data_IF_494558606115
#
_entry.id   IF_494558606115
#
_cell.length_a   1.000
_cell.length_b   1.000
_cell.length_c   1.000
_cell.angle_alpha   90.00
_cell.angle_beta   90.00
_cell.angle_gamma   90.00
#
_symmetry.space_group_name_H-M   'P 1'
#
loop_
_entity.id
_entity.type
_entity.pdbx_description
1 polymer ?
#
# COMPACT_ATOMS: atom_id res chain seq x y z
N UNK A 1 -13.92 -31.10 -21.12
CA UNK A 1 -15.13 -32.05 -20.22
C UNK A 1 -14.73 -31.84 -18.97
N UNK A 2 -15.69 -30.46 -18.30
CA UNK A 2 -15.56 -30.49 -16.94
C UNK A 2 -16.83 -31.08 -16.48
N UNK A 3 -16.81 -31.62 -15.46
CA UNK A 3 -17.56 -32.52 -14.52
C UNK A 3 -18.48 -31.28 -13.34
N UNK A 4 -19.72 -31.01 -13.61
CA UNK A 4 -20.27 -30.47 -12.79
C UNK A 4 -20.65 -31.10 -11.55
N UNK A 5 -19.76 -31.01 -10.00
CA UNK A 5 -20.76 -31.09 -8.76
C UNK A 5 -21.65 -30.13 -8.17
N UNK A 6 -22.83 -31.45 -8.34
CA UNK A 6 -24.04 -30.31 -7.89
C UNK A 6 -23.93 -30.32 -6.49
N UNK A 7 -23.66 -29.66 -5.30
CA UNK A 7 -24.24 -29.95 -4.52
C UNK A 7 -25.71 -28.85 -3.75
N UNK A 8 -26.39 -29.94 -3.84
CA UNK A 8 -27.66 -29.45 -2.73
C UNK A 8 -27.69 -29.82 -1.53
N UNK A 9 -27.08 -28.81 -0.61
CA UNK A 9 -27.14 -29.00 0.91
C UNK A 9 -27.75 -27.81 1.42
N UNK A 10 -29.52 -28.29 2.06
CA UNK A 10 -30.08 -27.12 2.70
C UNK A 10 -29.23 -26.99 4.18
N UNK A 11 -28.39 -25.93 4.34
CA UNK A 11 -28.10 -25.44 5.81
C UNK A 11 -29.09 -24.96 6.67
N UNK A 12 -29.29 -25.16 7.93
CA UNK A 12 -29.99 -24.59 9.07
C UNK A 12 -28.87 -23.79 9.76
N UNK A 13 -29.53 -22.13 10.07
CA UNK A 13 -28.59 -21.31 10.47
C UNK A 13 -28.32 -21.14 11.95
N UNK A 14 -27.27 -21.27 12.07
CA UNK A 14 -26.53 -21.21 13.90
C UNK A 14 -25.51 -19.97 13.65
N UNK A 15 -26.23 -19.15 14.56
CA UNK A 15 -25.39 -17.57 15.00
C UNK A 15 -23.69 -18.24 15.26
N UNK A 16 -22.59 -18.08 13.92
CA UNK A 16 -21.23 -17.71 14.39
C UNK A 16 -20.85 -17.09 13.47
N UNK A 17 -19.45 -16.14 13.97
CA UNK A 17 -18.89 -15.22 13.22
C UNK A 17 -18.98 -16.01 11.70
N UNK A 18 -19.00 -15.69 10.84
CA UNK A 18 -18.16 -16.03 9.54
C UNK A 18 -17.33 -15.13 8.89
N UNK A 19 -16.20 -15.27 8.42
CA UNK A 19 -14.83 -14.42 7.90
C UNK A 19 -15.01 -14.08 6.64
N UNK A 20 -16.52 -13.59 6.11
CA UNK A 20 -16.31 -13.19 4.75
C UNK A 20 -18.18 -12.22 4.25
N UNK A 21 -17.56 -11.74 3.96
CA UNK A 21 -18.79 -10.68 3.13
C UNK A 21 -19.33 -11.00 1.84
N UNK A 22 -20.62 -11.48 2.11
CA UNK A 22 -21.60 -11.68 1.11
C UNK A 22 -21.79 -10.71 -0.04
N UNK A 23 -21.82 -10.23 -1.24
CA UNK A 23 -22.47 -9.74 -1.94
C UNK A 23 -23.00 -10.59 -3.20
N UNK A 24 -24.45 -10.39 -3.32
CA UNK A 24 -25.36 -10.85 -4.30
C UNK A 24 -25.14 -10.29 -5.66
N UNK A 25 -24.33 -10.91 -6.72
CA UNK A 25 -24.98 -10.28 -8.04
C UNK A 25 -25.99 -10.95 -8.70
N UNK A 26 -26.97 -10.64 -9.35
CA UNK A 26 -27.80 -11.33 -10.44
C UNK A 26 -27.58 -10.56 -11.49
N UNK A 27 -27.47 -11.87 -12.46
CA UNK A 27 -27.43 -11.71 -13.69
C UNK A 27 -28.98 -12.19 -14.40
N UNK A 28 -28.97 -11.37 -15.88
CA UNK A 28 -30.64 -11.15 -15.96
C UNK A 28 -30.74 -12.80 -17.07
N UNK A 29 -30.00 -13.58 -16.91
CA UNK A 29 -30.43 -15.11 -18.12
C UNK A 29 -30.88 -15.98 -17.46
N UNK A 30 -30.62 -16.59 -16.64
CA UNK A 30 -31.24 -17.39 -15.56
C UNK A 30 -31.02 -17.04 -14.18
N UNK A 31 -31.89 -17.94 -13.08
CA UNK A 31 -31.80 -17.81 -11.35
C UNK A 31 -30.60 -18.88 -11.30
N UNK A 32 -29.42 -17.89 -11.28
CA UNK A 32 -28.24 -18.47 -10.54
C UNK A 32 -27.29 -17.24 -9.88
N UNK A 33 -27.98 -17.56 -8.78
CA UNK A 33 -26.78 -16.64 -7.60
C UNK A 33 -25.84 -17.20 -7.55
N UNK A 34 -24.61 -16.20 -8.17
CA UNK A 34 -23.38 -16.55 -7.77
C UNK A 34 -22.88 -15.86 -6.44
N UNK A 35 -22.73 -16.46 -5.30
CA UNK A 35 -22.15 -15.90 -4.14
C UNK A 35 -20.70 -15.72 -4.10
N UNK A 36 -20.23 -14.13 -4.72
CA UNK A 36 -19.06 -13.95 -4.58
C UNK A 36 -18.53 -13.51 -2.73
N UNK A 37 -18.13 -14.99 -2.41
CA UNK A 37 -17.64 -14.64 -0.95
C UNK A 37 -16.03 -13.57 -1.35
N UNK A 38 -16.22 -12.95 -0.74
CA UNK A 38 -14.74 -12.10 -0.70
C UNK A 38 -14.09 -12.37 0.64
N UNK A 39 -12.95 -12.41 0.81
CA UNK A 39 -11.87 -12.81 1.71
C UNK A 39 -12.31 -11.30 2.86
N UNK A 40 -12.76 -11.56 3.93
CA UNK A 40 -12.47 -9.88 5.06
C UNK A 40 -11.39 -10.10 5.38
N UNK A 41 -10.82 -8.83 4.92
CA UNK A 41 -9.16 -8.78 5.76
C UNK A 41 -9.80 -8.29 6.75
N UNK A 42 -8.86 -9.68 7.90
CA UNK A 42 -9.15 -9.63 9.18
C UNK A 42 -7.74 -8.91 10.03
N UNK A 43 -6.81 -9.36 9.20
CA UNK A 43 -5.48 -9.17 9.54
C UNK A 43 -4.68 -8.25 8.66
N UNK A 44 -3.92 -6.46 8.78
CA UNK A 44 -3.78 -5.81 8.00
C UNK A 44 -2.00 -5.88 8.57
N UNK A 45 -1.21 -6.04 8.39
CA UNK A 45 0.37 -5.21 7.86
C UNK A 45 0.56 -4.78 7.55
N UNK A 46 1.30 -3.11 8.12
CA UNK A 46 1.70 -1.73 7.82
C UNK A 46 2.88 -1.76 8.34
N UNK A 47 3.59 -1.13 6.79
CA UNK A 47 4.68 -0.85 6.87
C UNK A 47 5.11 0.41 7.07
N UNK A 48 6.22 1.28 7.72
CA UNK A 48 6.86 2.71 7.39
C UNK A 48 8.27 2.53 7.63
N UNK A 49 8.94 3.67 6.96
CA UNK A 49 10.58 3.35 6.60
C UNK A 49 10.92 3.96 7.85
N UNK A 50 10.55 4.99 8.47
CA UNK A 50 10.92 6.19 9.89
C UNK A 50 10.59 5.73 10.29
N UNK A 51 10.65 6.51 12.26
CA UNK A 51 9.97 6.84 13.12
C UNK A 51 8.75 7.48 13.11
N UNK A 52 8.71 8.63 12.07
CA UNK A 52 7.72 9.65 11.97
C UNK A 52 7.01 9.10 11.30
N UNK A 53 6.88 7.88 10.28
CA UNK A 53 5.96 7.40 9.50
C UNK A 53 5.47 6.53 10.83
N UNK A 54 5.56 5.97 11.05
CA UNK A 54 5.02 4.68 12.45
C UNK A 54 4.21 5.51 13.68
N UNK A 55 4.88 6.53 13.86
CA UNK A 55 4.64 6.90 15.54
C UNK A 55 3.34 7.09 15.45
N UNK A 56 2.49 7.80 14.91
CA UNK A 56 1.24 7.83 15.21
C UNK A 56 0.32 6.49 15.02
N UNK A 57 0.59 5.66 14.08
CA UNK A 57 0.03 3.91 14.66
C UNK A 57 0.49 3.17 15.41
N UNK A 58 1.23 3.46 15.76
CA UNK A 58 2.19 2.60 17.13
C UNK A 58 1.01 3.19 17.99
N UNK A 59 0.70 4.83 18.24
CA UNK A 59 -0.01 5.23 19.39
C UNK A 59 -1.03 4.88 18.88
N UNK A 60 -1.93 4.70 18.37
CA UNK A 60 -3.04 4.47 17.86
C UNK A 60 -3.69 2.95 18.15
N UNK A 61 -2.69 1.97 18.03
CA UNK A 61 -3.07 0.67 18.44
C UNK A 61 -3.27 0.29 19.98
N UNK A 62 -4.10 -0.41 20.50
CA UNK A 62 -4.66 -1.21 21.54
C UNK A 62 -4.38 -2.45 21.86
N UNK A 63 -4.00 -3.00 22.72
CA UNK A 63 -3.92 -4.27 23.46
C UNK A 63 -2.29 -4.86 22.62
N UNK A 64 -1.41 -3.74 22.51
CA UNK A 64 -0.01 -3.84 21.95
C UNK A 64 1.09 -4.79 22.16
N UNK A 65 1.25 -5.84 21.70
CA UNK A 65 2.97 -6.99 21.72
C UNK A 65 3.84 -6.37 21.05
N UNK A 66 4.41 -6.24 21.47
CA UNK A 66 6.19 -6.43 21.10
C UNK A 66 6.65 -7.35 20.47
N UNK A 67 6.84 -7.73 19.41
CA UNK A 67 7.83 -8.78 18.70
C UNK A 67 9.35 -8.77 18.32
N UNK A 68 9.98 -9.46 18.73
CA UNK A 68 11.35 -9.20 18.21
C UNK A 68 11.54 -9.80 17.17
N UNK A 69 12.59 -9.70 16.33
CA UNK A 69 12.86 -10.18 14.91
C UNK A 69 13.82 -9.58 14.59
N UNK A 70 14.93 -10.07 15.41
CA UNK A 70 16.76 -9.63 14.57
C UNK A 70 16.55 -8.28 15.09
N UNK A 71 16.75 -7.14 14.28
CA UNK A 71 16.74 -5.96 14.05
C UNK A 71 15.36 -5.25 13.63
N UNK A 72 14.33 -6.46 13.72
CA UNK A 72 12.90 -5.81 13.31
C UNK A 72 11.81 -5.75 14.19
N UNK A 73 11.61 -4.94 14.96
CA UNK A 73 10.44 -5.06 15.81
C UNK A 73 9.03 -4.58 15.45
N UNK A 74 8.07 -5.63 15.23
CA UNK A 74 6.75 -5.69 15.08
C UNK A 74 6.05 -5.38 16.47
N UNK A 75 4.95 -4.44 15.87
CA UNK A 75 3.66 -3.60 17.13
C UNK A 75 2.68 -4.87 16.31
N UNK A 76 2.46 -5.99 17.00
CA UNK A 76 1.03 -6.27 16.92
C UNK A 76 0.06 -6.29 17.59
N UNK A 77 -1.34 -5.43 17.19
CA UNK A 77 -2.34 -4.67 18.25
C UNK A 77 -3.74 -4.83 17.28
N UNK A 78 -4.46 -3.96 18.13
CA UNK A 78 -5.39 -3.71 17.29
C UNK A 78 -5.83 -2.42 17.04
N UNK A 79 -6.53 -1.86 15.59
CA UNK A 79 -6.68 -1.07 15.67
C UNK A 79 -8.54 -0.95 14.56
N UNK A 80 -9.82 -0.12 15.40
CA UNK A 80 -10.57 -0.12 14.80
C UNK A 80 -11.30 -1.70 14.91
N UNK A 81 -10.70 -1.92 15.42
CA UNK A 81 -11.14 -3.92 15.82
C UNK A 81 -11.03 -4.85 14.39
N UNK A 82 -9.78 -4.62 13.98
CA UNK A 82 -8.62 -5.25 13.34
C UNK A 82 -7.42 -5.66 13.57
N UNK A 83 -7.01 -6.93 13.41
CA UNK A 83 -5.78 -6.73 14.08
C UNK A 83 -4.73 -6.64 12.92
N UNK A 84 -3.93 -5.50 13.39
CA UNK A 84 -2.45 -5.40 12.69
C UNK A 84 -1.53 -5.63 13.53
N UNK A 85 -0.45 -5.39 12.33
CA UNK A 85 1.21 -5.80 12.60
C UNK A 85 1.63 -4.40 11.88
N UNK A 86 2.11 -3.72 13.08
CA UNK A 86 2.94 -2.92 12.34
C UNK A 86 4.49 -2.93 12.39
N UNK A 87 5.32 -2.41 11.55
CA UNK A 87 6.26 -2.31 11.38
C UNK A 87 7.33 -1.33 11.19
N UNK A 88 8.42 -0.49 12.01
CA UNK A 88 9.56 -0.14 11.20
C UNK A 88 10.28 -0.84 9.79
N UNK A 89 10.07 -1.02 8.14
CA UNK A 89 10.67 -1.34 7.39
C UNK A 89 12.33 -1.03 7.28
N UNK A 90 12.53 0.07 7.99
CA UNK A 90 13.78 1.35 7.49
C UNK A 90 13.55 1.53 5.62
N UNK A 91 14.59 2.77 5.24
CA UNK A 91 14.61 3.02 4.12
C UNK A 91 15.55 1.91 3.04
N UNK A 92 14.16 1.87 1.46
CA UNK A 92 14.93 2.08 0.31
C UNK A 92 14.77 0.25 0.47
N UNK A 93 14.90 0.13 -0.63
CA UNK A 93 14.55 -1.32 -1.58
C UNK A 93 14.58 -2.72 -0.48
N UNK A 94 16.00 -2.41 -0.18
CA UNK A 94 16.52 -4.35 0.86
C UNK A 94 15.82 -3.97 1.72
N UNK A 95 15.99 -3.34 2.78
CA UNK A 95 15.16 -3.11 3.80
C UNK A 95 13.31 -3.46 4.08
N UNK A 96 12.75 -2.81 2.99
CA UNK A 96 11.56 -2.84 3.11
C UNK A 96 10.93 -4.13 2.50
N UNK A 97 11.71 -4.66 1.59
CA UNK A 97 11.40 -6.01 1.12
C UNK A 97 11.86 -7.35 1.47
N UNK A 98 12.99 -6.89 2.91
CA UNK A 98 13.24 -8.00 4.39
C UNK A 98 12.13 -8.10 4.50
N UNK A 99 11.78 -6.37 5.71
CA UNK A 99 10.74 -6.38 6.59
C UNK A 99 9.15 -6.89 5.99
N UNK A 100 9.29 -7.01 4.57
CA UNK A 100 7.98 -7.41 4.08
C UNK A 100 7.72 -8.63 4.40
N UNK A 101 8.97 -9.24 3.92
CA UNK A 101 9.06 -10.91 3.93
C UNK A 101 8.56 -11.82 4.92
N UNK A 102 9.31 -10.95 6.49
CA UNK A 102 9.40 -11.45 7.49
C UNK A 102 7.95 -11.29 8.28
N UNK A 103 7.17 -10.23 7.87
CA UNK A 103 5.89 -9.45 8.13
C UNK A 103 4.92 -10.97 7.71
N UNK A 104 5.24 -10.84 6.34
CA UNK A 104 4.09 -11.52 5.73
C UNK A 104 4.30 -13.56 6.31
N UNK A 105 5.69 -13.96 6.23
CA UNK A 105 6.32 -15.19 6.53
C UNK A 105 5.71 -15.01 8.52
N UNK A 106 5.77 -14.56 9.23
CA UNK A 106 5.71 -14.66 10.93
C UNK A 106 3.92 -14.69 11.16
N UNK A 107 3.36 -13.90 10.39
CA UNK A 107 2.15 -12.95 10.81
C UNK A 107 0.99 -13.81 10.02
N UNK A 108 1.36 -13.83 8.30
CA UNK A 108 0.65 -14.30 7.74
C UNK A 108 -0.80 -13.01 7.41
N UNK A 109 -0.81 -11.98 7.06
CA UNK A 109 -1.60 -11.28 7.27
C UNK A 109 -2.20 -11.08 5.82
N UNK A 110 -3.58 -10.40 6.03
CA UNK A 110 -4.36 -10.96 4.56
C UNK A 110 -4.27 -9.95 3.49
N UNK A 111 -3.80 -8.85 3.92
CA UNK A 111 -3.05 -7.42 3.18
C UNK A 111 -1.93 -6.63 3.27
N UNK A 112 -0.79 -6.33 2.99
CA UNK A 112 0.16 -5.31 3.56
C UNK A 112 -0.66 -4.45 3.13
N UNK A 113 -0.03 -2.76 3.66
CA UNK A 113 0.29 -1.64 3.52
C UNK A 113 0.96 -0.68 3.90
N UNK A 114 1.85 -0.03 2.91
CA UNK A 114 2.85 0.67 3.05
C UNK A 114 2.68 2.17 3.05
N UNK A 115 3.09 2.23 4.01
CA UNK A 115 2.76 4.40 4.59
C UNK A 115 3.88 5.44 4.49
N UNK A 116 3.17 6.64 3.67
CA UNK A 116 5.01 7.24 4.19
C UNK A 116 5.29 8.61 3.78
N UNK A 117 6.05 9.22 3.42
CA UNK A 117 6.31 10.39 2.69
C UNK A 117 6.77 10.06 1.31
N UNK A 118 6.73 10.93 0.54
CA UNK A 118 7.06 10.85 -0.68
C UNK A 118 7.39 12.39 -1.33
N UNK A 119 8.17 12.45 -2.54
CA UNK A 119 8.44 13.94 -3.16
C UNK A 119 7.13 13.81 -4.25
N UNK A 120 6.70 14.92 -4.32
CA UNK A 120 5.79 15.04 -5.27
C UNK A 120 5.70 15.26 -6.65
N UNK A 121 5.56 14.90 -7.90
CA UNK A 121 5.63 14.99 -9.20
C UNK A 121 4.45 15.84 -9.85
N UNK A 122 2.92 15.69 -9.09
CA UNK A 122 2.15 16.35 -10.39
C UNK A 122 2.30 17.98 -9.63
N UNK A 123 1.89 17.70 -10.42
CA UNK A 123 2.07 20.28 -10.60
C UNK A 123 0.92 20.69 -10.01
N UNK A 124 -0.25 20.05 -9.97
CA UNK A 124 -1.22 19.93 -9.25
C UNK A 124 -1.19 19.90 -7.77
N UNK A 125 -0.56 18.95 -7.41
CA UNK A 125 -0.38 18.71 -5.80
C UNK A 125 0.25 19.67 -5.13
N UNK A 126 0.21 19.84 -3.70
CA UNK A 126 0.83 20.61 -2.38
C UNK A 126 1.64 19.81 -1.87
N UNK A 127 2.40 20.13 -1.05
CA UNK A 127 3.06 19.35 0.37
C UNK A 127 1.82 19.05 1.31
N UNK A 128 1.81 17.89 2.20
CA UNK A 128 0.78 17.41 2.27
C UNK A 128 -0.51 16.25 1.83
N UNK A 129 -0.85 16.76 0.61
CA UNK A 129 -1.33 15.81 -0.39
C UNK A 129 -0.92 14.12 -0.28
N UNK A 130 -1.96 13.88 -0.52
CA UNK A 130 -2.17 12.28 -0.26
C UNK A 130 -2.22 11.56 -1.93
N UNK A 131 -1.11 10.76 -2.28
CA UNK A 131 -0.74 9.79 -3.32
C UNK A 131 -1.48 8.17 -2.74
N UNK A 132 -2.08 7.85 -3.49
CA UNK A 132 -3.26 6.39 -3.38
C UNK A 132 -2.11 5.97 -4.65
N UNK A 133 -1.33 4.83 -4.29
CA UNK A 133 -0.97 4.08 -5.95
C UNK A 133 -1.76 3.45 -5.87
N UNK A 134 -1.90 3.07 -7.27
CA UNK A 134 -2.29 2.52 -8.37
C UNK A 134 -1.29 1.69 -8.57
N UNK A 135 -0.62 1.64 -9.47
CA UNK A 135 0.90 0.73 -9.75
C UNK A 135 1.92 1.39 -9.16
N UNK A 136 3.09 0.69 -9.30
CA UNK A 136 4.08 1.24 -8.34
C UNK A 136 5.20 0.18 -9.74
N UNK A 137 5.72 0.93 -9.68
CA UNK A 137 7.24 0.92 -10.71
C UNK A 137 9.15 1.36 -10.35
N UNK A 138 9.93 0.05 -10.40
CA UNK A 138 10.92 0.40 -10.00
C UNK A 138 11.66 1.81 -10.70
N UNK A 139 11.84 2.77 -10.59
CA UNK A 139 12.70 4.16 -11.52
C UNK A 139 13.72 3.78 -11.67
N UNK A 140 14.33 2.92 -11.60
CA UNK A 140 15.99 3.03 -11.11
C UNK A 140 16.59 1.36 -11.80
N UNK A 141 15.48 0.68 -12.14
CA UNK A 141 15.64 -0.19 -13.38
C UNK A 141 15.79 -0.05 -14.47
N UNK A 142 16.66 -0.44 -15.21
CA UNK A 142 17.11 -0.72 -17.10
C UNK A 142 17.60 -1.65 -17.56
N UNK A 143 16.73 -2.81 -17.99
CA UNK A 143 16.80 -4.07 -18.85
C UNK A 143 16.13 -3.58 -20.30
N UNK A 144 15.80 -2.36 -20.82
CA UNK A 144 15.35 -2.06 -22.27
C UNK A 144 16.03 -2.79 -23.15
N UNK A 145 17.48 -3.11 -23.30
CA UNK A 145 18.56 -3.35 -24.13
C UNK A 145 17.70 -5.39 -24.08
N UNK A 146 17.45 -5.92 -23.20
CA UNK A 146 16.77 -6.84 -23.31
C UNK A 146 15.64 -7.11 -23.55
N UNK A 147 15.00 -5.97 -24.18
CA UNK A 147 13.44 -5.92 -24.39
C UNK A 147 12.59 -5.97 -23.61
N UNK A 148 12.95 -5.43 -22.10
CA UNK A 148 11.83 -4.97 -21.16
C UNK A 148 11.40 -3.93 -21.01
N UNK A 149 10.38 -3.83 -20.55
CA UNK A 149 10.10 -2.00 -19.95
C UNK A 149 10.77 -1.48 -19.00
N UNK A 150 10.96 0.32 -19.54
CA UNK A 150 11.85 0.41 -18.25
C UNK A 150 11.14 0.73 -17.17
N UNK A 151 12.24 0.20 -16.34
CA UNK A 151 11.07 -0.08 -14.87
C UNK A 151 10.82 -1.64 -14.25
N UNK A 152 11.08 -2.10 -15.34
CA UNK A 152 10.53 -3.77 -14.99
C UNK A 152 11.99 -4.22 -14.82
N UNK A 153 11.38 -5.26 -13.79
CA UNK A 153 12.83 -6.32 -13.41
C UNK A 153 12.58 -7.06 -14.35
N UNK A 154 13.56 -8.15 -15.13
CA UNK A 154 13.69 -9.66 -15.21
C UNK A 154 12.75 -10.39 -14.49
N UNK A 155 12.23 -11.29 -15.45
CA UNK A 155 10.79 -12.01 -15.11
C UNK A 155 9.83 -11.53 -14.30
N UNK A 156 9.49 -10.35 -14.21
CA UNK A 156 8.67 -9.88 -13.31
C UNK A 156 7.59 -9.09 -14.48
N UNK A 157 6.65 -8.91 -13.76
CA UNK A 157 5.17 -7.91 -14.67
C UNK A 157 6.12 -6.45 -14.82
N UNK A 158 5.44 -5.48 -15.72
CA UNK A 158 5.83 -3.94 -15.68
C UNK A 158 5.74 -2.94 -14.67
N UNK A 159 4.49 -3.44 -13.90
CA UNK A 159 4.35 -3.06 -12.73
C UNK A 159 3.25 -3.97 -11.63
N UNK A 160 3.53 -3.36 -10.64
CA UNK A 160 3.50 -3.61 -9.47
C UNK A 160 2.13 -2.99 -9.16
N UNK A 161 0.53 -3.99 -9.12
CA UNK A 161 -0.72 -3.22 -8.89
C UNK A 161 -1.22 -3.43 -7.50
N UNK A 162 -1.53 -2.80 -7.47
CA UNK A 162 -1.82 -2.52 -5.63
C UNK A 162 -3.60 -3.25 -5.88
N UNK A 163 -3.73 -3.63 -5.00
CA UNK A 163 -5.16 -4.52 -4.72
C UNK A 163 -6.33 -3.48 -4.69
N UNK A 164 -7.53 -3.22 -5.64
CA UNK A 164 -8.54 -2.95 -5.85
C UNK A 164 -9.72 -2.44 -4.82
N UNK A 165 -9.51 -3.57 -4.08
CA UNK A 165 -10.30 -3.67 -3.07
C UNK A 165 -9.94 -2.62 -1.88
N UNK A 166 -8.57 -2.50 -1.71
CA UNK A 166 -7.81 -1.53 -0.81
C UNK A 166 -7.37 -0.38 -1.18
N UNK A 167 -7.49 0.00 -3.15
CA UNK A 167 -8.12 1.29 -3.39
C UNK A 167 -8.98 1.91 -3.05
N UNK A 168 -10.46 0.73 -3.80
CA UNK A 168 -11.71 1.54 -3.31
C UNK A 168 -12.17 1.95 -1.74
N UNK A 169 -11.30 1.22 -0.59
CA UNK A 169 -11.09 1.27 0.83
C UNK A 169 -10.15 2.85 1.05
N UNK A 170 -9.32 3.02 0.64
CA UNK A 170 -8.67 4.52 0.76
C UNK A 170 -9.23 5.47 0.22
N UNK A 171 -9.67 5.41 -1.07
CA UNK A 171 -10.56 6.14 -1.55
C UNK A 171 -11.90 6.64 -1.06
N UNK A 172 -12.74 5.59 -0.47
CA UNK A 172 -14.16 6.32 0.57
C UNK A 172 -13.59 6.44 1.72
N UNK A 173 -12.18 5.98 2.17
CA UNK A 173 -11.78 7.13 3.57
C UNK A 173 -11.05 8.49 3.14
N UNK A 174 -10.81 8.53 2.28
CA UNK A 174 -10.23 10.12 2.01
C UNK A 174 -11.30 10.80 1.83
N UNK A 175 -12.78 10.73 1.53
CA UNK A 175 -14.04 11.21 1.61
C UNK A 175 -14.15 12.50 3.12
N UNK A 176 -13.41 11.75 4.09
CA UNK A 176 -13.85 12.08 5.86
C UNK A 176 -12.56 13.01 5.70
N UNK A 177 -11.17 13.04 4.79
CA UNK A 177 -9.82 13.79 4.94
C UNK A 177 -10.24 14.92 4.80
N UNK A 178 -10.67 16.10 5.44
CA UNK A 178 -10.95 17.58 4.89
C UNK A 178 -9.46 18.26 4.93
N UNK A 179 -9.17 19.41 3.92
CA UNK A 179 -8.53 20.09 3.73
C UNK A 179 -7.33 19.81 2.80
N UNK A 180 -7.09 18.79 2.44
CA UNK A 180 -6.09 17.56 1.77
C UNK A 180 -6.73 17.04 0.38
N UNK A 181 -5.75 17.33 -0.56
CA UNK A 181 -6.03 16.97 -1.92
C UNK A 181 -5.59 15.21 -1.78
N UNK A 182 -6.46 14.03 -2.32
CA UNK A 182 -6.11 12.92 -2.37
C UNK A 182 -6.29 12.92 -3.75
N UNK A 183 -5.10 12.07 -4.52
CA UNK A 183 -5.37 11.06 -5.56
C UNK A 183 -4.83 9.75 -5.96
N UNK A 184 -5.10 9.57 -6.95
CA UNK A 184 -4.15 8.00 -7.15
C UNK A 184 -3.64 7.97 -8.22
N UNK A 185 -3.16 6.88 -8.32
CA UNK A 185 -2.06 6.96 -9.73
C UNK A 185 -0.58 6.04 -9.57
N UNK A 186 0.56 6.12 -10.39
CA UNK A 186 1.37 5.97 -10.62
C UNK A 186 2.45 6.57 -9.57
N UNK A 187 3.64 5.33 -8.51
CA UNK A 187 4.30 5.94 -7.98
C UNK A 187 5.56 4.99 -7.94
N UNK A 188 6.49 6.07 -8.55
CA UNK A 188 7.97 5.70 -8.73
C UNK A 188 8.73 5.05 -7.48
N UNK A 189 9.39 3.53 -7.56
CA UNK A 189 10.11 3.50 -6.02
C UNK A 189 12.19 3.48 -6.57
N UNK A 190 12.95 4.32 -6.28
CA UNK A 190 14.62 3.65 -6.18
C UNK A 190 15.53 3.52 -5.25
N UNK A 191 16.40 3.45 -4.91
CA UNK A 191 17.39 3.59 -3.91
C UNK A 191 17.90 5.13 -3.93
N UNK A 192 17.39 6.03 -4.34
CA UNK A 192 18.28 7.32 -4.46
C UNK A 192 17.01 8.69 -3.88
N UNK A 193 17.63 9.42 -3.24
CA UNK A 193 16.92 10.98 -3.01
C UNK A 193 16.79 11.65 -3.89
N UNK A 194 15.74 12.32 -4.58
CA UNK A 194 15.32 13.01 -5.91
C UNK A 194 15.09 14.19 -5.74
N UNK A 195 16.75 14.84 -5.11
CA UNK A 195 16.58 16.14 -4.58
C UNK A 195 16.95 17.35 -5.84
N UNK A 196 17.41 16.75 -6.62
CA UNK A 196 18.40 17.98 -8.01
C UNK A 196 17.50 18.25 -9.52
N UNK A 197 17.74 19.01 -9.66
CA UNK A 197 16.57 19.69 -10.45
C UNK A 197 17.08 18.67 -12.08
N UNK A 198 17.69 18.53 -12.46
CA UNK A 198 18.44 17.43 -13.58
C UNK A 198 17.59 16.44 -13.31
N UNK A 199 17.91 15.66 -11.87
CA UNK A 199 17.15 14.33 -11.70
C UNK A 199 15.60 14.46 -11.55
N UNK A 200 15.38 15.33 -11.36
CA UNK A 200 13.93 15.64 -10.99
C UNK A 200 13.17 15.63 -13.12
N UNK A 201 13.96 16.25 -13.88
CA UNK A 201 13.43 16.41 -15.59
C UNK A 201 14.12 15.13 -16.06
N UNK A 202 14.73 14.41 -15.61
CA UNK A 202 15.23 12.81 -16.24
C UNK A 202 14.08 11.97 -15.50
N UNK A 203 13.84 12.14 -14.56
CA UNK A 203 12.34 10.93 -13.92
C UNK A 203 11.45 11.46 -14.61
N UNK A 204 10.81 12.93 -14.87
CA UNK A 204 9.65 13.30 -15.71
C UNK A 204 9.52 12.93 -17.10
N UNK A 205 10.88 12.84 -17.73
CA UNK A 205 10.89 12.52 -19.44
C UNK A 205 10.90 11.13 -19.51
N UNK A 206 11.19 10.20 -18.09
CA UNK A 206 11.15 8.36 -18.38
C UNK A 206 9.73 8.20 -18.05
N UNK A 207 9.06 8.54 -17.26
CA UNK A 207 7.88 8.09 -16.42
C UNK A 207 7.07 9.68 -16.34
N UNK A 208 6.47 9.53 -17.29
CA UNK A 208 5.39 11.33 -17.30
C UNK A 208 4.15 11.39 -16.62
N UNK A 209 3.69 9.82 -16.26
CA UNK A 209 2.27 9.86 -15.69
C UNK A 209 2.51 9.31 -14.04
N UNK A 210 4.02 9.47 -13.54
CA UNK A 210 4.37 9.59 -12.03
C UNK A 210 3.61 10.67 -11.29
N UNK A 211 2.66 11.03 -9.79
CA UNK A 211 2.42 11.07 -9.36
C UNK A 211 3.38 11.52 -8.18
N UNK A 212 4.18 10.71 -7.65
CA UNK A 212 4.97 10.35 -6.84
C UNK A 212 6.32 9.69 -6.52
N UNK A 213 7.35 9.87 -6.12
CA UNK A 213 8.50 9.32 -6.09
C UNK A 213 9.16 8.85 -4.61
N UNK A 214 9.27 7.54 -4.38
CA UNK A 214 10.08 7.14 -2.92
C UNK A 214 10.85 6.00 -2.88
N UNK A 215 11.19 5.35 -2.07
CA UNK A 215 12.50 4.45 -1.72
C UNK A 215 11.81 3.05 -1.23
N UNK A 216 10.70 2.75 -1.20
CA UNK A 216 9.73 1.64 -0.95
C UNK A 216 9.02 0.42 -1.74
N UNK A 217 8.48 1.68 -2.21
CA UNK A 217 6.81 0.80 -2.73
C UNK A 217 7.25 -0.32 -3.45
N UNK A 218 7.55 -0.13 -4.41
CA UNK A 218 7.79 -0.73 -5.56
C UNK A 218 8.28 -2.42 -5.12
N UNK A 219 9.16 -2.14 -3.77
CA UNK A 219 9.87 -3.56 -3.67
C UNK A 219 9.11 -4.21 -2.55
N UNK A 220 8.37 -3.34 -2.37
CA UNK A 220 7.62 -4.48 -1.39
C UNK A 220 5.99 -4.59 -2.12
N UNK A 221 5.64 -4.08 -3.51
CA UNK A 221 4.49 -4.61 -4.21
C UNK A 221 5.22 -5.76 -4.98
N UNK A 222 6.66 -5.61 -5.49
CA UNK A 222 7.44 -6.72 -5.89
C UNK A 222 7.35 -8.23 -4.82
N UNK A 223 7.67 -7.59 -3.41
CA UNK A 223 7.44 -9.20 -2.71
C UNK A 223 6.16 -9.77 -2.65
N UNK A 224 4.90 -8.69 -2.04
CA UNK A 224 3.92 -8.93 -2.13
C UNK A 224 3.54 -9.60 -3.22
N UNK A 225 3.90 -9.60 -5.11
CA UNK A 225 3.63 -9.70 -5.85
C UNK A 225 4.32 -11.64 -5.78
N UNK A 226 5.44 -11.87 -5.50
CA UNK A 226 6.12 -12.87 -5.17
C UNK A 226 5.55 -13.66 -4.34
N UNK A 227 4.74 -13.18 -3.60
CA UNK A 227 4.14 -14.00 -1.93
C UNK A 227 2.70 -14.05 -2.54
N UNK A 228 1.99 -14.04 -3.25
CA UNK A 228 0.74 -13.79 -3.75
C UNK A 228 -0.03 -13.37 -2.47
N UNK A 229 0.37 -11.93 -2.06
CA UNK A 229 -0.51 -11.37 -1.10
C UNK A 229 -1.01 -9.56 -1.22
N UNK A 230 -2.03 -9.41 -1.05
CA UNK A 230 -2.86 -8.25 -1.40
C UNK A 230 -1.59 -6.73 -1.21
N UNK A 231 -1.58 -5.86 -1.73
CA UNK A 231 -1.07 -5.00 -1.09
C UNK A 231 -1.48 -3.34 -1.58
N UNK A 232 -1.31 -2.30 -1.10
CA UNK A 232 -1.44 -1.40 -1.63
C UNK A 232 -0.07 -0.11 -0.39
N UNK A 233 -0.01 0.95 -1.40
CA UNK A 233 0.98 2.25 -1.36
C UNK A 233 0.38 3.26 -0.87
N UNK A 234 0.11 3.97 -0.02
CA UNK A 234 -0.16 5.35 0.25
C UNK A 234 1.24 6.65 0.99
N UNK A 235 1.15 7.73 0.45
CA UNK A 235 2.30 8.22 0.22
C UNK A 235 1.26 9.76 0.62
N UNK A 236 1.80 10.60 1.40
CA UNK A 236 1.88 11.98 1.28
C UNK A 236 3.00 12.67 1.14
N UNK A 237 2.59 14.34 0.30
CA UNK A 237 4.06 15.04 0.10
C UNK A 237 4.68 15.44 1.03
N UNK A 238 6.04 15.33 1.49
CA UNK A 238 6.74 16.17 1.99
C UNK A 238 7.12 17.19 1.35
N UNK A 239 7.80 16.90 -0.27
CA UNK A 239 8.36 18.20 -0.80
C UNK A 239 7.40 17.72 -2.22
N UNK A 240 7.83 18.74 -3.40
CA UNK A 240 7.21 18.85 -4.50
C UNK A 240 8.52 19.11 -5.56
N UNK A 241 8.82 18.15 -6.59
CA UNK A 241 10.10 17.78 -7.25
C UNK A 241 10.44 19.43 -8.04
N UNK A 242 11.57 19.63 -7.73
CA UNK A 242 12.28 20.79 -8.48
C UNK A 242 11.80 22.10 -7.25
N UNK A 243 11.20 21.74 -5.98
CA UNK A 243 11.19 22.95 -5.19
C UNK A 243 12.29 22.83 -3.90
N UNK A 244 13.44 23.12 -4.26
CA UNK A 244 14.05 23.17 -2.52
C UNK A 244 14.00 21.85 -1.58
N UNK A 245 13.69 20.70 -2.60
CA UNK A 245 12.94 19.55 -2.20
C UNK A 245 14.17 19.09 -0.42
N UNK A 246 14.99 19.08 -0.32
CA UNK A 246 15.79 18.35 0.62
C UNK A 246 15.42 19.24 1.97
N UNK A 247 15.45 20.53 1.91
CA UNK A 247 14.81 21.44 3.22
C UNK A 247 13.41 21.38 3.26
N UNK A 248 12.17 21.07 1.93
CA UNK A 248 10.74 20.54 2.33
C UNK A 248 11.04 19.56 3.19
N UNK A 249 11.43 18.57 2.49
CA UNK A 249 11.45 17.18 3.53
C UNK A 249 11.57 17.39 5.09
N UNK A 250 12.70 17.56 5.26
CA UNK A 250 13.02 17.85 6.33
C UNK A 250 11.60 19.22 7.29
N UNK A 251 11.04 19.94 6.94
CA UNK A 251 10.36 20.42 7.61
C UNK A 251 9.13 20.41 7.34
N UNK A 252 8.30 18.92 6.32
CA UNK A 252 7.23 18.61 6.18
C UNK A 252 6.92 17.58 6.46
N UNK A 253 8.21 16.11 6.78
CA UNK A 253 8.21 15.25 7.21
C UNK A 253 7.31 14.92 8.29
N UNK A 254 7.60 15.19 9.32
CA UNK A 254 6.10 14.70 10.13
C UNK A 254 4.69 15.22 9.73
N UNK A 255 4.59 16.27 9.16
CA UNK A 255 3.09 16.62 8.36
C UNK A 255 2.47 15.20 7.33
N UNK A 256 3.18 15.07 6.74
CA UNK A 256 3.41 14.11 5.73
C UNK A 256 2.87 12.69 6.29
N UNK A 257 3.66 12.71 7.40
CA UNK A 257 3.57 11.26 7.95
C UNK A 257 2.34 11.17 8.88
N UNK A 258 2.11 12.29 9.12
CA UNK A 258 0.35 12.18 10.17
C UNK A 258 -0.50 12.17 8.87
N UNK A 259 -0.95 13.11 7.98
CA UNK A 259 -1.66 12.61 6.69
C UNK A 259 -1.67 11.50 6.23
N UNK A 260 -0.60 10.68 5.66
CA UNK A 260 -0.54 8.85 4.99
C UNK A 260 -1.17 8.52 6.23
N UNK A 261 -0.57 8.16 7.74
CA UNK A 261 -1.06 7.43 8.62
C UNK A 261 -2.41 7.80 9.04
N UNK A 262 -3.14 8.81 9.16
CA UNK A 262 -4.38 9.27 9.01
C UNK A 262 -5.40 8.47 8.35
N UNK A 263 -4.89 8.52 6.92
CA UNK A 263 -5.62 7.78 5.71
C UNK A 263 -5.71 6.54 5.94
N UNK A 264 -4.49 5.96 6.37
CA UNK A 264 -4.64 4.03 6.26
C UNK A 264 -5.24 4.12 7.68
N UNK A 265 -5.56 4.67 8.92
CA UNK A 265 -6.31 4.29 10.20
C UNK A 265 -7.88 4.69 9.33
N UNK A 266 -7.92 5.18 8.68
CA UNK A 266 -9.51 6.00 8.39
C UNK A 266 -9.73 4.61 6.95
N UNK A 267 -8.87 4.30 6.70
CA UNK A 267 -9.42 3.44 5.66
C UNK A 267 -8.88 1.67 6.15
N UNK A 268 -8.56 1.64 7.40
CA UNK A 268 -8.88 0.35 8.27
C UNK A 268 -9.92 0.18 8.66
N UNK A 269 -10.32 0.95 9.64
CA UNK A 269 -11.80 1.57 9.92
C UNK A 269 -12.84 1.03 9.13
N UNK A 270 -12.64 1.52 7.88
CA UNK A 270 -13.70 1.16 6.61
C UNK A 270 -13.83 -0.26 6.19
N UNK A 271 -12.90 -0.74 6.23
CA UNK A 271 -12.17 -2.43 6.30
C UNK A 271 -12.94 -3.32 7.01
N UNK A 272 -13.39 -2.76 8.38
CA UNK A 272 -13.74 -3.15 9.81
C UNK A 272 -14.88 -3.98 9.62
#
# INVERSE_FOLDING_TARGET
MLSLVTATKAFSYQEGRFPYTISAFTCSYTHHYYLVIGKVMNKIGILGAMDEEVALLKASLSEVKEVQWKHLTFYQGMLHGVDVILVKCGIGKVASALATTVLIEQFSPDAIVNTGSAGGFDTQLNIGDLVIGENLIHHDVDLTHFGYSLGQCAGMPEDYKSDPKLIEAAQHAANDISGIQVTSGLICTGDAFIGSDEAVAALRTKFPAMKAVEMEGAAIGQTCYMLDVPFLVIRSLSDIAGKTSSVSFKEYLETAAKNSAKLVMAMVKALA
#
